data_IF_893684110885
#
_entry.id   IF_893684110885
#
_cell.length_a   1.000
_cell.length_b   1.000
_cell.length_c   1.000
_cell.angle_alpha   90.00
_cell.angle_beta   90.00
_cell.angle_gamma   90.00
#
_symmetry.space_group_name_H-M   'P 1'
#
loop_
_entity.id
_entity.type
_entity.pdbx_description
1 polymer ?
#
# COMPACT_ATOMS: atom_id res chain seq x y z
N UNK A 1 7.88 -0.98 -2.28
CA UNK A 1 9.22 -1.32 -2.60
C UNK A 1 10.35 -0.72 -3.68
N UNK A 2 10.12 -0.08 -4.26
CA UNK A 2 11.03 0.29 -5.13
C UNK A 2 11.79 1.05 -4.02
N UNK A 3 11.51 2.21 -3.22
CA UNK A 3 12.39 2.74 -2.03
C UNK A 3 12.99 2.07 -1.15
N UNK A 4 12.66 0.75 -0.88
CA UNK A 4 13.19 0.21 0.21
C UNK A 4 14.59 -1.13 -0.76
N UNK A 5 13.87 -1.39 -1.46
CA UNK A 5 15.24 -2.23 -2.92
C UNK A 5 16.05 -0.87 -3.24
N UNK A 6 15.97 -0.53 -3.60
CA UNK A 6 16.94 1.47 -3.68
C UNK A 6 17.72 1.42 -2.79
N UNK A 7 17.74 1.43 -1.40
CA UNK A 7 18.33 1.34 0.11
C UNK A 7 19.08 0.52 0.13
N UNK A 8 18.69 -1.19 0.17
CA UNK A 8 18.98 -2.12 -0.29
C UNK A 8 20.30 -2.35 -1.23
N UNK A 9 20.00 -1.92 -2.66
CA UNK A 9 21.24 -1.54 -3.19
C UNK A 9 22.48 -0.62 -3.21
N UNK A 10 22.01 0.16 -2.02
CA UNK A 10 22.92 1.25 -1.67
C UNK A 10 23.82 0.32 -0.77
N UNK A 11 23.40 -0.87 -0.17
CA UNK A 11 24.50 -1.42 0.74
C UNK A 11 23.62 -1.05 2.29
N UNK A 12 22.60 -0.32 2.53
CA UNK A 12 21.72 -0.27 3.79
C UNK A 12 21.06 -1.43 4.20
N UNK A 13 20.87 -1.66 5.80
CA UNK A 13 20.18 -2.74 6.07
C UNK A 13 18.57 -2.47 5.83
N UNK A 14 17.97 -3.99 6.00
CA UNK A 14 16.80 -4.36 5.56
C UNK A 14 15.81 -3.29 6.58
N UNK A 15 16.49 -3.29 7.94
CA UNK A 15 15.45 -2.33 8.81
C UNK A 15 15.74 -1.05 8.33
N UNK A 16 16.39 -0.55 7.97
CA UNK A 16 17.04 0.89 7.73
C UNK A 16 16.33 1.30 6.69
N UNK A 17 16.60 0.41 5.41
CA UNK A 17 15.59 0.96 4.14
C UNK A 17 14.55 0.70 4.54
N UNK A 18 13.39 0.09 5.23
CA UNK A 18 12.23 -0.21 5.71
C UNK A 18 12.00 0.86 6.26
N UNK A 19 12.44 1.23 7.28
CA UNK A 19 12.09 2.39 8.15
C UNK A 19 11.91 3.82 7.57
N UNK A 20 13.11 3.71 6.77
CA UNK A 20 13.58 5.16 5.81
C UNK A 20 11.95 5.47 4.80
N UNK A 21 11.63 4.31 4.32
CA UNK A 21 10.59 3.70 3.37
C UNK A 21 9.40 4.42 3.86
N UNK A 22 8.84 3.83 5.17
CA UNK A 22 8.30 4.24 6.05
C UNK A 22 8.11 6.19 6.49
N UNK A 23 9.14 6.41 6.61
CA UNK A 23 9.24 7.66 7.07
C UNK A 23 8.64 9.10 5.83
N UNK A 24 9.47 7.83 4.53
CA UNK A 24 9.21 8.80 3.02
C UNK A 24 7.70 8.46 2.74
N UNK A 25 6.83 7.57 3.23
CA UNK A 25 5.84 7.97 3.05
C UNK A 25 4.47 8.34 3.72
N UNK A 26 5.24 9.01 5.31
CA UNK A 26 4.18 9.78 5.84
C UNK A 26 3.90 11.54 4.69
N UNK A 27 4.62 12.18 4.22
CA UNK A 27 4.79 13.31 3.79
C UNK A 27 3.70 12.98 2.52
N UNK A 28 4.27 11.69 1.58
CA UNK A 28 4.05 11.64 0.08
C UNK A 28 2.51 11.08 0.26
N UNK A 29 2.13 10.21 1.26
CA UNK A 29 0.90 9.14 1.47
C UNK A 29 -0.20 10.59 1.49
N UNK A 30 0.09 11.06 2.40
CA UNK A 30 -0.38 12.64 3.48
C UNK A 30 -0.78 13.31 2.45
N UNK A 31 0.28 13.86 1.73
CA UNK A 31 0.14 14.97 0.51
C UNK A 31 -1.03 14.52 -0.74
N UNK A 32 -0.54 12.84 -0.73
CA UNK A 32 -2.11 12.10 -1.53
C UNK A 32 -3.50 12.30 -1.31
N UNK A 33 -3.46 12.49 0.15
CA UNK A 33 -4.84 11.75 1.22
C UNK A 33 -4.97 13.55 1.19
N UNK A 34 -4.67 14.20 0.91
CA UNK A 34 -5.02 16.02 1.31
C UNK A 34 -5.76 16.28 0.04
N UNK A 35 -4.74 15.78 -1.05
CA UNK A 35 -5.10 16.59 -2.32
C UNK A 35 -6.58 15.75 -2.82
N UNK A 36 -7.01 14.29 -2.36
CA UNK A 36 -7.87 13.48 -2.37
C UNK A 36 -9.09 13.80 -2.00
N UNK A 37 -9.10 14.50 -0.66
CA UNK A 37 -9.65 14.99 0.13
C UNK A 37 -10.65 16.11 -0.06
N UNK A 38 -9.66 17.08 -0.65
CA UNK A 38 -9.88 18.40 -1.35
C UNK A 38 -10.20 18.15 -2.36
N UNK A 39 -10.57 17.21 -3.33
CA UNK A 39 -11.27 16.97 -4.77
C UNK A 39 -12.70 15.82 -4.91
N UNK A 40 -12.31 14.91 -3.78
CA UNK A 40 -13.37 14.11 -3.98
C UNK A 40 -14.06 13.72 -2.48
N UNK A 41 -13.96 14.50 -1.08
CA UNK A 41 -14.38 14.21 -0.09
C UNK A 41 -15.40 14.59 0.59
N UNK A 42 -16.22 15.57 -0.45
CA UNK A 42 -17.55 15.26 -0.27
C UNK A 42 -18.55 14.38 -0.52
N UNK A 43 -17.89 13.77 -1.98
CA UNK A 43 -18.96 12.75 -2.86
C UNK A 43 -18.47 11.43 -1.39
N UNK A 44 -17.31 10.90 -0.71
CA UNK A 44 -16.82 10.65 0.09
C UNK A 44 -17.65 10.35 1.81
N UNK A 45 -17.77 11.65 2.03
CA UNK A 45 -18.32 12.06 2.91
C UNK A 45 -19.95 11.56 2.79
N UNK A 46 -20.72 11.83 1.27
CA UNK A 46 -21.86 11.47 0.98
C UNK A 46 -22.04 9.95 1.20
N UNK A 47 -21.47 9.26 0.85
CA UNK A 47 -21.57 7.95 0.79
C UNK A 47 -21.32 7.13 1.84
N UNK A 48 -20.01 7.37 2.70
CA UNK A 48 -19.91 6.60 4.11
C UNK A 48 -20.38 7.52 5.71
N UNK A 49 -20.66 8.68 5.57
CA UNK A 49 -21.04 9.77 6.52
C UNK A 49 -20.06 9.72 7.09
N UNK A 50 -20.32 10.34 8.37
CA UNK A 50 -19.34 11.02 9.16
C UNK A 50 -18.84 9.86 10.22
N UNK A 51 -19.45 9.41 10.80
CA UNK A 51 -19.19 7.86 11.29
C UNK A 51 -18.67 7.03 10.89
N UNK A 52 -18.82 6.51 9.76
CA UNK A 52 -18.29 5.34 8.59
C UNK A 52 -16.93 6.26 8.08
N UNK A 53 -16.50 6.93 8.17
CA UNK A 53 -15.31 7.88 8.02
C UNK A 53 -14.17 7.53 8.89
N UNK A 54 -14.85 8.37 10.19
CA UNK A 54 -14.00 8.10 11.79
C UNK A 54 -13.66 6.36 12.26
N UNK A 55 -14.47 5.09 11.65
CA UNK A 55 -14.09 4.06 11.81
C UNK A 55 -13.25 3.90 10.47
N UNK A 56 -13.23 4.23 9.78
CA UNK A 56 -12.35 3.74 8.64
C UNK A 56 -11.24 4.31 8.68
N UNK A 57 -11.12 5.31 9.03
CA UNK A 57 -9.35 6.41 9.43
C UNK A 57 -8.94 5.37 11.02
N UNK A 58 -10.14 5.06 12.20
CA UNK A 58 -9.29 4.13 13.43
C UNK A 58 -8.96 3.30 12.80
N UNK A 59 -9.63 2.46 12.04
CA UNK A 59 -8.94 1.01 12.30
C UNK A 59 -8.44 0.86 11.48
N UNK A 60 -8.04 1.66 10.02
CA UNK A 60 -7.14 2.04 9.13
C UNK A 60 -5.61 2.27 10.15
N UNK A 61 -5.46 3.47 11.01
CA UNK A 61 -4.54 3.56 11.89
C UNK A 61 -3.84 2.37 12.55
N UNK A 62 -4.97 1.60 13.26
CA UNK A 62 -4.74 0.67 14.25
C UNK A 62 -4.19 -0.70 13.18
N UNK A 63 -4.48 -0.52 12.72
CA UNK A 63 -4.30 -1.63 11.73
C UNK A 63 -2.47 -1.57 10.79
N UNK A 64 -2.55 -0.32 10.38
CA UNK A 64 -1.55 0.06 9.88
C UNK A 64 -0.30 0.42 10.94
N UNK A 65 -0.54 0.51 11.76
CA UNK A 65 0.36 1.03 13.34
C UNK A 65 1.22 -0.80 13.49
N UNK A 66 -0.25 -1.45 13.43
CA UNK A 66 0.05 -3.47 13.63
C UNK A 66 0.91 -3.58 12.39
N UNK A 67 0.49 -3.54 11.29
CA UNK A 67 1.07 -3.96 10.18
C UNK A 67 2.99 -3.40 9.69
N UNK A 68 3.04 -2.35 10.33
CA UNK A 68 4.62 -1.70 10.00
C UNK A 68 5.36 -2.45 11.00
N UNK A 69 5.03 -2.54 12.03
CA UNK A 69 5.73 -3.13 13.13
C UNK A 69 5.54 -4.43 12.89
N UNK A 70 5.27 -5.70 12.54
CA UNK A 70 5.26 -6.56 12.17
C UNK A 70 5.82 -7.15 10.94
N UNK A 71 6.31 -5.90 9.73
CA UNK A 71 6.16 -6.40 9.04
C UNK A 71 8.00 -5.64 8.58
N UNK A 72 8.17 -5.00 9.50
CA UNK A 72 10.04 -4.44 10.28
C UNK A 72 10.46 -5.90 10.56
N UNK A 73 9.57 -6.59 11.61
CA UNK A 73 9.92 -7.54 12.57
C UNK A 73 10.24 -8.64 11.29
N UNK A 74 9.71 -8.97 10.54
CA UNK A 74 9.15 -10.08 10.00
C UNK A 74 10.58 -9.65 8.44
N UNK A 75 10.37 -8.55 7.80
CA UNK A 75 11.67 -8.43 6.93
C UNK A 75 13.18 -8.44 7.56
N UNK A 76 13.25 -8.40 9.15
CA UNK A 76 14.70 -8.65 9.25
C UNK A 76 15.27 -10.26 9.44
N UNK A 77 13.92 -10.87 9.32
CA UNK A 77 14.36 -12.48 9.70
C UNK A 77 14.65 -13.24 8.15
N UNK A 78 13.31 -12.61 7.42
CA UNK A 78 13.09 -13.72 6.14
C UNK A 78 13.45 -12.84 4.95
N UNK A 79 13.32 -11.14 4.78
CA UNK A 79 14.02 -10.92 3.59
C UNK A 79 13.02 -10.40 2.95
N UNK A 80 12.90 -9.75 1.88
CA UNK A 80 12.09 -9.43 0.68
C UNK A 80 11.51 -10.68 -0.14
N UNK A 81 12.31 -11.75 -0.13
CA UNK A 81 12.12 -12.76 -0.93
C UNK A 81 10.26 -13.08 -1.26
N UNK A 82 10.23 -13.59 -0.29
CA UNK A 82 8.78 -13.94 -0.37
C UNK A 82 7.32 -13.14 -1.19
N UNK A 83 7.76 -11.73 -0.39
CA UNK A 83 7.12 -10.52 -1.40
C UNK A 83 6.72 -10.48 -2.88
N UNK A 84 8.43 -10.78 -3.24
CA UNK A 84 8.23 -10.57 -4.94
C UNK A 84 7.82 -11.86 -5.24
N UNK A 85 7.93 -12.89 -5.03
CA UNK A 85 6.94 -14.14 -5.28
C UNK A 85 5.78 -14.38 -5.13
N UNK A 86 5.13 -13.83 -4.07
CA UNK A 86 4.13 -13.42 -3.84
C UNK A 86 3.31 -12.48 -4.82
N UNK A 87 4.08 -11.10 -6.06
CA UNK A 87 3.43 -10.21 -6.70
C UNK A 87 3.74 -11.17 -8.10
N UNK A 88 4.78 -11.43 -8.59
CA UNK A 88 4.79 -12.63 -9.49
C UNK A 88 3.62 -13.72 -9.85
N UNK A 89 3.16 -14.13 -8.86
CA UNK A 89 2.01 -15.33 -9.03
C UNK A 89 1.44 -14.30 -9.08
N UNK A 90 0.48 -12.97 -8.38
CA UNK A 90 -0.48 -12.59 -8.61
C UNK A 90 -0.01 -11.73 -9.98
N UNK A 91 0.29 -11.03 -10.41
CA UNK A 91 1.18 -10.54 -12.03
C UNK A 91 0.62 -11.68 -12.78
N UNK A 92 1.11 -13.00 -12.52
CA UNK A 92 0.69 -14.05 -13.52
C UNK A 92 -1.17 -14.72 -13.16
N UNK A 93 -1.41 -14.64 -12.07
CA UNK A 93 -3.07 -14.64 -12.30
C UNK A 93 -3.76 -13.81 -12.75
N UNK A 94 -3.44 -12.28 -12.98
CA UNK A 94 -4.35 -10.79 -13.10
C UNK A 94 -3.99 -10.97 -14.74
N UNK A 95 -2.88 -11.25 -14.85
CA UNK A 95 -2.77 -11.59 -16.53
C UNK A 95 -3.37 -12.94 -17.32
N UNK A 96 -3.39 -14.01 -16.54
CA UNK A 96 -4.18 -14.96 -17.18
C UNK A 96 -5.92 -14.76 -17.24
N UNK A 97 -6.45 -14.33 -15.78
CA UNK A 97 -7.77 -13.58 -15.73
C UNK A 97 -8.25 -12.72 -17.26
N UNK A 98 -7.15 -11.38 -17.30
CA UNK A 98 -7.73 -10.79 -18.21
C UNK A 98 -7.74 -11.19 -19.74
N UNK A 99 -6.46 -11.93 -20.15
CA UNK A 99 -6.55 -12.48 -21.15
C UNK A 99 -7.86 -13.95 -21.35
N UNK A 100 -8.20 -14.59 -20.18
CA UNK A 100 -9.54 -14.93 -20.12
C UNK A 100 -10.71 -14.36 -20.28
N UNK A 101 -10.53 -13.12 -20.68
CA UNK A 101 -11.67 -11.85 -20.28
C UNK A 101 -12.65 -12.11 -19.72
N UNK A 102 -12.01 -12.40 -18.21
CA UNK A 102 -13.25 -12.05 -17.21
C UNK A 102 -12.69 -11.01 -16.22
N UNK A 103 -11.96 -10.45 -16.99
CA UNK A 103 -11.65 -8.98 -16.17
C UNK A 103 -11.24 -7.97 -17.33
N UNK A 104 -12.12 -6.96 -17.51
CA UNK A 104 -12.42 -6.33 -18.35
C UNK A 104 -11.70 -4.81 -18.17
N UNK A 105 -11.29 -4.57 -18.07
CA UNK A 105 -10.11 -2.91 -17.50
C UNK A 105 -11.15 -2.06 -18.14
N UNK A 106 -11.87 -1.82 -19.10
CA UNK A 106 -12.67 -0.82 -19.91
C UNK A 106 -13.88 -0.31 -18.87
N UNK A 107 -13.99 -0.58 -18.05
CA UNK A 107 -15.64 -0.88 -17.43
C UNK A 107 -15.26 -0.19 -16.00
N UNK A 108 -13.98 -0.38 -15.14
CA UNK A 108 -13.44 -0.09 -13.97
C UNK A 108 -12.92 1.26 -14.00
N UNK A 109 -12.49 2.28 -15.52
CA UNK A 109 -11.63 3.05 -15.64
C UNK A 109 -12.68 4.72 -15.84
N UNK A 110 -14.09 4.26 -15.59
CA UNK A 110 -14.85 5.25 -16.25
C UNK A 110 -15.29 5.80 -14.75
#
# INVERSE_FOLDING_TARGET
MVTIVAALLLGYSPRAAAEFSFLLALPTLGAATCHDLLGEGGAILEAAGPAGLALGFLTSLVVAWAAVKGFVAYLTRHGLSPFGWYRVALAVLLLGLTLAGIIQWEELMQ
#
